data_IF_856650617700
#
_entry.id   IF_856650617700
#
_cell.length_a   1.000
_cell.length_b   1.000
_cell.length_c   1.000
_cell.angle_alpha   90.00
_cell.angle_beta   90.00
_cell.angle_gamma   90.00
#
_symmetry.space_group_name_H-M   'P 1'
#
loop_
_entity.id
_entity.type
_entity.pdbx_description
1 polymer ?
#
# COMPACT_ATOMS: atom_id res chain seq x y z
N UNK A 1 -9.39 43.27 23.41
CA UNK A 1 -8.91 43.55 22.84
C UNK A 1 -7.82 43.64 23.48
N UNK A 2 -6.99 43.01 24.41
CA UNK A 2 -6.16 41.37 23.87
C UNK A 2 -5.32 41.93 22.60
N UNK A 3 -4.31 42.62 23.21
CA UNK A 3 -3.00 42.17 22.49
C UNK A 3 -1.93 40.65 22.52
N UNK A 4 -1.56 40.15 22.10
CA UNK A 4 -1.45 39.06 22.03
C UNK A 4 0.51 38.84 22.24
N UNK A 5 0.87 37.23 22.70
CA UNK A 5 1.76 36.77 22.55
C UNK A 5 2.97 36.99 23.91
N UNK A 6 2.55 36.68 24.96
CA UNK A 6 3.84 36.25 25.56
C UNK A 6 4.28 34.70 25.72
N UNK A 7 5.05 34.85 24.48
CA UNK A 7 5.98 33.34 24.30
C UNK A 7 6.84 32.91 25.21
N UNK A 8 6.64 32.28 26.05
CA UNK A 8 7.05 31.34 26.97
C UNK A 8 8.23 30.93 26.65
N UNK A 9 9.26 31.27 28.12
CA UNK A 9 11.02 31.43 27.62
C UNK A 9 11.71 30.15 28.07
N UNK A 10 10.62 28.82 28.16
CA UNK A 10 11.35 27.45 28.20
C UNK A 10 12.69 27.13 27.44
N UNK A 11 12.60 27.80 26.56
CA UNK A 11 13.65 27.32 25.56
C UNK A 11 15.18 28.24 25.82
N UNK A 12 14.80 29.20 27.26
CA UNK A 12 16.32 29.43 27.65
C UNK A 12 17.26 28.56 28.74
N UNK A 13 17.35 27.44 28.88
CA UNK A 13 18.43 26.79 29.29
C UNK A 13 19.40 26.07 29.04
N UNK A 14 20.54 27.00 27.87
CA UNK A 14 21.48 25.81 28.14
C UNK A 14 22.47 26.31 28.83
N UNK A 15 22.83 25.78 30.16
CA UNK A 15 24.17 25.93 30.43
C UNK A 15 23.83 24.60 31.50
N UNK A 16 24.71 23.67 31.63
CA UNK A 16 25.12 22.29 32.50
C UNK A 16 26.58 22.78 32.96
N UNK A 17 26.30 23.53 34.19
CA UNK A 17 27.84 23.75 34.55
C UNK A 17 27.67 22.55 35.81
N UNK A 18 29.03 21.59 35.51
CA UNK A 18 29.89 21.12 36.35
C UNK A 18 29.43 19.83 37.20
N UNK A 19 30.32 18.81 37.16
CA UNK A 19 30.31 18.05 37.99
C UNK A 19 29.37 16.81 38.49
N UNK A 20 29.98 15.26 37.13
CA UNK A 20 30.75 14.80 38.28
C UNK A 20 30.98 13.10 37.58
N UNK A 21 32.12 12.67 37.39
CA UNK A 21 32.52 11.72 37.48
C UNK A 21 32.86 10.72 35.87
N UNK A 22 33.49 10.98 35.07
CA UNK A 22 33.73 10.04 33.95
C UNK A 22 34.45 8.78 34.14
N UNK A 23 34.03 7.49 33.69
CA UNK A 23 35.05 6.27 33.67
C UNK A 23 34.14 5.43 32.90
N UNK A 24 34.06 5.67 31.51
CA UNK A 24 33.78 4.47 30.53
C UNK A 24 34.76 4.54 28.92
N UNK A 25 35.51 4.09 28.98
CA UNK A 25 35.99 3.70 27.59
C UNK A 25 35.05 2.69 26.99
N UNK A 26 34.62 3.06 25.97
CA UNK A 26 34.24 2.58 24.23
C UNK A 26 34.56 2.82 23.44
N UNK A 27 35.47 1.82 22.99
CA UNK A 27 36.54 1.43 22.18
C UNK A 27 35.87 1.73 20.58
N UNK A 28 36.51 2.53 19.74
CA UNK A 28 36.04 2.77 18.51
C UNK A 28 36.31 1.42 17.27
N UNK A 29 36.02 0.28 16.91
CA UNK A 29 35.82 -0.39 15.53
C UNK A 29 34.76 -1.22 15.58
N UNK A 30 34.45 -0.31 14.29
CA UNK A 30 34.31 -0.99 13.10
C UNK A 30 33.90 -0.17 11.93
N UNK A 31 35.50 -0.82 11.33
CA UNK A 31 35.38 -0.40 10.11
C UNK A 31 34.81 -1.50 8.84
N UNK A 32 34.15 -0.67 8.05
CA UNK A 32 34.24 -1.43 6.64
C UNK A 32 33.07 -0.85 5.75
N UNK A 33 32.67 0.09 5.03
CA UNK A 33 31.98 0.29 3.88
C UNK A 33 32.17 -0.43 2.78
N UNK A 34 31.95 -1.23 1.79
CA UNK A 34 31.87 -1.55 1.18
C UNK A 34 30.66 -2.99 0.43
N UNK A 35 29.57 -2.49 -0.53
CA UNK A 35 28.79 -3.47 -1.35
C UNK A 35 27.61 -3.16 -1.95
N UNK A 36 27.60 -2.31 -3.01
CA UNK A 36 26.58 -2.28 -3.92
C UNK A 36 24.87 -2.54 -3.79
N UNK A 37 23.57 -2.07 -4.78
CA UNK A 37 22.67 -1.63 -4.64
C UNK A 37 21.71 -2.61 -4.90
N UNK A 38 20.60 -1.88 -4.52
CA UNK A 38 19.09 -2.94 -4.63
C UNK A 38 18.22 -3.84 -3.90
N UNK A 39 17.17 -2.71 -2.97
CA UNK A 39 16.15 -3.29 -3.46
C UNK A 39 15.66 -2.33 -2.21
N UNK A 40 14.87 -1.20 -2.41
CA UNK A 40 14.08 -0.69 -1.28
C UNK A 40 12.73 -1.83 -0.82
N UNK A 41 13.14 -2.10 0.15
CA UNK A 41 12.08 -2.95 0.89
C UNK A 41 12.48 -3.29 2.26
N UNK A 42 12.47 -1.39 2.83
CA UNK A 42 12.39 -0.62 3.69
C UNK A 42 11.13 -0.33 4.36
N UNK A 43 9.93 -1.29 5.05
CA UNK A 43 9.18 -0.93 6.46
C UNK A 43 8.07 -0.41 6.29
N UNK A 44 7.09 -0.91 6.77
CA UNK A 44 6.45 -0.19 8.20
C UNK A 44 5.34 0.76 7.50
N UNK A 45 3.76 0.38 7.72
CA UNK A 45 3.00 1.22 8.38
C UNK A 45 2.10 0.06 8.60
N UNK A 46 1.76 -0.27 9.74
CA UNK A 46 0.23 -0.80 10.07
C UNK A 46 -0.62 0.67 10.77
N UNK A 47 -0.91 0.67 9.57
CA UNK A 47 -2.22 1.62 10.05
C UNK A 47 -3.21 0.98 9.32
N UNK A 48 -4.28 0.59 10.96
CA UNK A 48 -5.25 0.52 11.41
C UNK A 48 -6.33 1.90 11.66
N UNK A 49 -7.87 1.67 10.55
CA UNK A 49 -8.50 2.97 10.97
C UNK A 49 -8.90 3.78 9.93
N UNK A 50 -10.18 4.22 9.58
CA UNK A 50 -11.41 3.58 9.99
C UNK A 50 -11.90 2.49 8.81
N UNK A 51 -13.26 1.75 9.04
CA UNK A 51 -14.74 1.73 8.43
C UNK A 51 -14.39 0.93 6.95
N UNK A 52 -14.45 -1.02 7.65
CA UNK A 52 -15.44 -2.04 6.35
C UNK A 52 -15.42 -1.41 4.88
N UNK A 53 -14.41 -1.12 4.25
CA UNK A 53 -14.09 -1.31 2.66
C UNK A 53 -13.31 -2.84 2.72
N UNK A 54 -13.82 -3.52 2.40
CA UNK A 54 -13.08 -5.18 2.05
C UNK A 54 -12.48 -4.84 1.06
N UNK A 55 -11.99 -3.38 0.45
CA UNK A 55 -11.12 -3.60 -0.36
C UNK A 55 -9.94 -3.71 -1.02
N UNK A 56 -9.15 -5.17 -1.51
CA UNK A 56 -8.35 -5.28 -2.01
C UNK A 56 -7.40 -4.72 -3.77
N UNK A 57 -6.41 -4.68 -3.77
CA UNK A 57 -5.83 -4.31 -4.82
C UNK A 57 -4.68 -5.08 -5.13
N UNK A 58 -4.88 -5.38 -6.72
CA UNK A 58 -3.56 -6.82 -7.09
C UNK A 58 -3.33 -5.91 -8.40
N UNK A 59 -1.77 -6.13 -8.68
CA UNK A 59 -1.03 -5.62 -9.60
C UNK A 59 -0.61 -6.98 -10.43
N UNK A 60 -0.69 -6.80 -11.99
CA UNK A 60 -0.56 -7.57 -13.33
C UNK A 60 0.74 -6.79 -13.77
N UNK A 61 0.85 -7.84 -14.46
CA UNK A 61 2.23 -6.82 -14.94
C UNK A 61 1.53 -7.45 -16.71
N UNK A 62 0.13 -7.74 -17.06
CA UNK A 62 -0.39 -8.13 -18.63
C UNK A 62 -1.77 -8.15 -17.87
N UNK A 63 -2.59 -7.82 -19.62
CA UNK A 63 -3.96 -8.25 -19.54
C UNK A 63 -4.59 -9.49 -19.27
N UNK A 64 -3.72 -9.88 -19.89
CA UNK A 64 -3.92 -12.07 -19.90
C UNK A 64 -3.64 -12.59 -18.97
N UNK A 65 -2.88 -12.02 -17.91
CA UNK A 65 -2.73 -12.76 -16.89
C UNK A 65 -4.41 -12.24 -15.47
N UNK A 66 -4.71 -11.24 -16.09
CA UNK A 66 -5.82 -10.53 -15.54
C UNK A 66 -7.17 -11.45 -15.69
N UNK A 67 -7.17 -11.71 -17.01
CA UNK A 67 -8.01 -12.36 -17.74
C UNK A 67 -8.15 -14.13 -17.21
N UNK A 68 -7.13 -14.59 -17.70
CA UNK A 68 -6.62 -16.00 -17.00
C UNK A 68 -7.13 -16.39 -14.97
N UNK A 69 -7.04 -15.18 -14.23
CA UNK A 69 -7.66 -15.34 -13.14
C UNK A 69 -8.84 -14.99 -12.84
N UNK A 70 -9.80 -14.05 -13.93
CA UNK A 70 -10.82 -14.10 -13.91
C UNK A 70 -11.55 -15.24 -14.34
N UNK A 71 -11.06 -16.16 -15.41
CA UNK A 71 -11.76 -17.39 -15.77
C UNK A 71 -11.36 -18.48 -15.01
N UNK A 72 -10.39 -18.47 -14.10
CA UNK A 72 -10.55 -19.27 -13.13
C UNK A 72 -11.79 -18.95 -11.77
N UNK A 73 -11.61 -17.98 -11.69
CA UNK A 73 -12.43 -17.65 -10.53
C UNK A 73 -14.15 -17.79 -11.39
N UNK A 74 -14.08 -17.39 -12.29
CA UNK A 74 -15.51 -17.49 -13.19
C UNK A 74 -16.52 -16.92 -12.66
N UNK A 75 -17.48 -18.11 -12.11
CA UNK A 75 -18.63 -17.51 -11.17
C UNK A 75 -18.96 -17.03 -10.14
N UNK A 76 -17.56 -17.54 -9.45
CA UNK A 76 -16.85 -17.14 -7.96
C UNK A 76 -16.96 -16.10 -7.49
N UNK A 77 -16.94 -14.82 -8.03
CA UNK A 77 -16.92 -13.34 -8.11
C UNK A 77 -18.36 -12.53 -8.26
N UNK A 78 -18.79 -12.34 -7.97
CA UNK A 78 -19.94 -11.22 -8.82
C UNK A 78 -20.42 -9.68 -8.37
N UNK A 79 -19.34 -9.78 -7.23
CA UNK A 79 -18.85 -7.94 -6.10
C UNK A 79 -18.15 -6.71 -7.35
N UNK A 80 -18.05 -5.78 -6.90
CA UNK A 80 -17.66 -4.72 -7.36
C UNK A 80 -16.07 -5.34 -7.73
N UNK A 81 -15.70 -4.83 -9.01
CA UNK A 81 -14.48 -4.99 -9.76
C UNK A 81 -14.09 -3.62 -10.63
N UNK A 82 -12.74 -3.24 -10.45
CA UNK A 82 -12.43 -2.14 -11.29
C UNK A 82 -10.88 -2.02 -11.92
N UNK A 83 -10.81 -2.32 -12.95
CA UNK A 83 -9.45 -2.53 -14.05
C UNK A 83 -8.70 -1.40 -14.64
N UNK A 84 -7.58 -0.79 -13.80
CA UNK A 84 -7.03 0.47 -14.39
C UNK A 84 -5.56 0.01 -14.58
N UNK A 85 -5.07 0.60 -15.44
CA UNK A 85 -3.62 0.72 -16.09
C UNK A 85 -2.49 2.16 -16.18
N UNK A 86 -1.62 1.67 -15.68
CA UNK A 86 -0.75 2.37 -15.45
C UNK A 86 0.21 2.82 -17.07
N UNK A 87 -0.05 3.57 -17.76
CA UNK A 87 0.59 4.12 -18.88
C UNK A 87 2.18 4.16 -18.90
N UNK A 88 2.38 4.62 -17.62
CA UNK A 88 3.96 4.51 -17.80
C UNK A 88 4.55 3.64 -17.20
N UNK A 89 4.22 2.16 -16.70
CA UNK A 89 4.89 0.96 -16.34
C UNK A 89 3.89 0.25 -16.81
N UNK A 90 2.86 0.60 -17.98
CA UNK A 90 2.46 -0.65 -18.35
C UNK A 90 1.70 -1.96 -17.86
N UNK A 91 1.58 -1.60 -16.17
CA UNK A 91 0.97 -2.44 -15.67
C UNK A 91 -0.56 -2.09 -15.58
N UNK A 92 -0.91 -3.45 -14.68
CA UNK A 92 -2.14 -3.33 -14.48
C UNK A 92 -2.74 -3.51 -13.14
N UNK A 93 -3.80 -2.70 -12.83
CA UNK A 93 -4.28 -2.31 -11.25
C UNK A 93 -5.48 -2.80 -11.55
N UNK A 94 -6.19 -4.35 -10.74
CA UNK A 94 -7.46 -4.42 -10.63
C UNK A 94 -7.67 -4.14 -8.53
N UNK A 95 -8.61 -3.37 -8.79
CA UNK A 95 -9.31 -3.51 -7.30
C UNK A 95 -10.92 -4.03 -7.01
N UNK A 96 -10.40 -4.68 -5.71
CA UNK A 96 -11.65 -5.77 -5.81
C UNK A 96 -12.86 -5.61 -4.21
N UNK A 97 -13.80 -4.88 -4.00
CA UNK A 97 -14.98 -4.95 -2.88
C UNK A 97 -15.33 -6.18 -2.67
N UNK A 98 -15.32 -7.03 -1.68
CA UNK A 98 -15.61 -8.08 -0.72
C UNK A 98 -17.18 -7.33 0.44
N UNK A 99 -17.68 -6.14 -0.25
CA UNK A 99 -18.93 -5.84 0.27
C UNK A 99 -20.39 -7.03 -0.15
N UNK A 100 -20.57 -7.23 0.54
CA UNK A 100 -21.72 -8.49 0.47
C UNK A 100 -21.26 -9.75 0.66
N UNK A 101 -19.80 -9.78 0.36
CA UNK A 101 -19.39 -11.11 0.54
C UNK A 101 -18.76 -12.12 1.72
N UNK A 102 -18.90 -13.58 2.13
CA UNK A 102 -18.71 -13.97 3.15
C UNK A 102 -17.00 -13.84 3.30
N UNK A 103 -16.28 -13.74 4.89
CA UNK A 103 -15.10 -13.16 4.45
C UNK A 103 -13.89 -14.29 3.94
N UNK A 104 -14.50 -15.89 4.04
CA UNK A 104 -14.27 -17.40 3.41
C UNK A 104 -14.44 -17.43 1.70
N UNK A 105 -15.67 -16.94 1.34
CA UNK A 105 -15.65 -16.42 -0.41
C UNK A 105 -14.63 -15.45 -0.62
N UNK A 106 -14.53 -14.42 -0.40
CA UNK A 106 -13.51 -13.55 -0.56
C UNK A 106 -12.02 -13.89 -0.37
N UNK A 107 -11.67 -14.01 0.78
CA UNK A 107 -10.47 -14.75 0.69
C UNK A 107 -9.88 -15.65 -0.46
N UNK A 108 -10.52 -16.44 -1.00
CA UNK A 108 -10.48 -17.58 -1.81
C UNK A 108 -10.52 -17.25 -3.04
N UNK A 109 -10.76 -15.27 -3.21
CA UNK A 109 -10.66 -14.90 -4.42
C UNK A 109 -9.42 -14.16 -4.18
N UNK A 110 -9.01 -13.55 -3.63
CA UNK A 110 -7.91 -13.18 -3.09
C UNK A 110 -6.72 -13.97 -3.39
N UNK A 111 -7.19 -15.10 -2.98
CA UNK A 111 -5.67 -16.19 -3.41
C UNK A 111 -5.57 -16.70 -4.28
N UNK A 112 -6.59 -16.92 -5.16
CA UNK A 112 -6.84 -17.23 -6.79
C UNK A 112 -5.97 -15.73 -6.89
N UNK A 113 -6.47 -14.59 -7.15
CA UNK A 113 -6.07 -13.71 -7.65
C UNK A 113 -4.44 -13.24 -7.46
N UNK A 114 -3.80 -13.71 -6.18
CA UNK A 114 -2.36 -14.01 -5.41
C UNK A 114 -1.51 -14.43 -6.40
N UNK A 115 -2.10 -16.03 -7.62
CA UNK A 115 -1.20 -16.58 -8.02
C UNK A 115 -0.74 -15.88 -9.66
N UNK A 116 -2.05 -14.60 -10.62
CA UNK A 116 -1.64 -14.29 -10.96
C UNK A 116 -0.90 -12.98 -11.44
N UNK A 117 -0.99 -12.08 -10.07
CA UNK A 117 -0.80 -10.71 -9.91
C UNK A 117 -0.07 -11.14 -8.05
N UNK A 118 0.28 -10.06 -8.14
CA UNK A 118 0.82 -9.57 -6.68
C UNK A 118 -0.25 -8.66 -5.99
N UNK A 119 -0.30 -8.60 -4.95
CA UNK A 119 -1.29 -8.11 -3.96
C UNK A 119 -0.23 -6.87 -3.45
N UNK A 120 -0.98 -5.98 -3.82
CA UNK A 120 -0.38 -4.64 -3.19
C UNK A 120 -1.22 -3.78 -1.95
N UNK A 121 -0.22 -2.88 -1.47
CA UNK A 121 -1.49 -2.40 -0.07
C UNK A 121 -1.64 -0.51 -0.44
N UNK A 122 -3.18 -0.72 -1.10
CA UNK A 122 -3.36 0.60 -1.69
C UNK A 122 -4.66 0.99 -0.83
N UNK A 123 -4.98 1.86 -0.34
CA UNK A 123 -5.50 2.89 0.40
C UNK A 123 -6.89 3.33 -0.23
N UNK A 124 -7.79 3.68 0.15
CA UNK A 124 -8.83 4.95 -0.51
C UNK A 124 -7.99 5.85 -1.19
N UNK A 125 -7.34 6.26 -0.81
CA UNK A 125 -6.77 7.42 -1.61
C UNK A 125 -5.74 6.87 -2.55
N UNK A 126 -5.54 5.41 -2.88
CA UNK A 126 -4.84 5.19 -3.98
C UNK A 126 -5.62 4.72 -5.27
N UNK A 127 -6.80 4.64 -4.63
CA UNK A 127 -8.16 4.36 -5.96
C UNK A 127 -8.36 5.58 -6.72
N UNK A 128 -8.41 6.98 -5.80
CA UNK A 128 -8.80 8.38 -6.05
C UNK A 128 -7.44 8.65 -7.15
N UNK A 129 -6.15 8.15 -6.66
CA UNK A 129 -5.05 8.40 -7.60
C UNK A 129 -4.69 7.48 -8.91
N UNK A 130 -6.11 6.58 -8.87
CA UNK A 130 -5.76 5.37 -10.15
C UNK A 130 -6.76 6.53 -10.96
N UNK A 131 -7.88 6.88 -10.33
CA UNK A 131 -8.99 7.43 -11.15
C UNK A 131 -8.29 8.42 -11.82
N UNK A 132 -7.36 9.45 -11.21
CA UNK A 132 -6.85 10.59 -11.73
C UNK A 132 -5.53 9.94 -12.60
N UNK A 133 -5.15 9.32 -12.39
CA UNK A 133 -3.21 9.06 -12.69
C UNK A 133 -3.75 8.21 -14.22
N UNK A 134 -4.18 6.99 -13.70
CA UNK A 134 -4.15 5.35 -14.12
C UNK A 134 -5.32 5.67 -15.52
N UNK A 135 -5.45 4.61 -16.06
CA UNK A 135 -6.52 4.49 -17.85
C UNK A 135 -7.35 3.55 -16.92
N UNK A 136 -8.52 4.00 -16.94
CA UNK A 136 -9.82 3.38 -16.40
C UNK A 136 -10.35 2.14 -17.83
N UNK A 137 -9.84 1.03 -17.52
CA UNK A 137 -10.18 0.02 -18.35
C UNK A 137 -11.80 -0.56 -18.17
N UNK A 138 -11.94 -1.03 -17.30
CA UNK A 138 -13.22 -1.46 -16.80
C UNK A 138 -13.47 -0.57 -15.58
N UNK A 139 -14.78 -0.33 -15.03
CA UNK A 139 -15.46 0.20 -13.75
C UNK A 139 -16.40 -1.31 -13.37
N UNK A 140 -16.44 -1.21 -11.87
CA UNK A 140 -17.29 -2.27 -11.62
C UNK A 140 -17.81 -3.39 -12.14
N UNK A 141 -17.49 -4.03 -12.92
CA UNK A 141 -17.26 -4.99 -13.56
C UNK A 141 -16.46 -6.07 -14.42
N UNK A 142 -15.39 -5.73 -13.82
CA UNK A 142 -13.92 -6.36 -14.69
C UNK A 142 -13.55 -7.80 -14.25
N UNK A 143 -13.76 -7.95 -13.67
CA UNK A 143 -13.98 -9.47 -13.65
C UNK A 143 -14.68 -10.79 -14.08
N UNK A 144 -15.81 -9.80 -14.08
CA UNK A 144 -17.46 -10.28 -14.79
C UNK A 144 -17.06 -10.32 -16.13
N UNK A 145 -16.40 -8.90 -16.79
CA UNK A 145 -15.86 -8.88 -18.43
C UNK A 145 -15.09 -9.90 -18.72
N UNK A 146 -14.15 -9.74 -18.20
CA UNK A 146 -12.44 -10.45 -17.89
C UNK A 146 -12.65 -11.77 -18.68
N UNK A 147 -13.72 -12.49 -17.76
CA UNK A 147 -13.81 -13.98 -17.57
C UNK A 147 -14.78 -14.82 -18.92
N UNK A 148 -15.30 -13.86 -19.72
CA UNK A 148 -15.65 -13.99 -21.08
C UNK A 148 -14.31 -13.74 -22.39
N UNK A 149 -13.40 -13.41 -21.88
CA UNK A 149 -12.43 -12.81 -22.98
C UNK A 149 -11.45 -14.12 -22.94
#
# INVERSE_FOLDING_TARGET
>A
VDDPEELDTRFATFAPSAAEDADYDDDLDTGVLEGAPAADAEQASQSRSPEKGNVRTFRFSSLDAVSHAASVLGGSFDGHSSLYRNPVSKEYYLTISGHGYSESAFVRVLNTLSEFGSRIRATYASEAYFQEHFETIIDGIALQVLRNF
#
